data_IF_947267854792
#
_entry.id   IF_947267854792
#
_cell.length_a   1.000
_cell.length_b   1.000
_cell.length_c   1.000
_cell.angle_alpha   90.00
_cell.angle_beta   90.00
_cell.angle_gamma   90.00
#
_symmetry.space_group_name_H-M   'P 1'
#
loop_
_entity.id
_entity.type
_entity.pdbx_description
1 polymer ?
#
# COMPACT_ATOMS: atom_id res chain seq x y z
N UNK A 1 -3.16 13.23 6.39
CA UNK A 1 -3.63 12.14 6.50
C UNK A 1 -3.16 11.18 7.28
N UNK A 2 -2.13 10.94 7.91
CA UNK A 2 -1.58 10.12 8.94
C UNK A 2 -2.38 10.85 10.66
N UNK A 3 -2.80 12.11 11.08
CA UNK A 3 -3.53 12.37 11.85
C UNK A 3 -5.12 12.08 12.26
N UNK A 4 -5.43 11.56 10.92
CA UNK A 4 -6.81 11.52 10.48
C UNK A 4 -6.70 10.17 11.08
N UNK A 5 -5.99 9.54 10.33
CA UNK A 5 -5.59 7.50 11.23
C UNK A 5 -5.70 7.66 12.69
N UNK A 6 -4.93 8.33 12.90
CA UNK A 6 -4.26 8.67 14.76
C UNK A 6 -5.50 8.76 15.46
N UNK A 7 -6.10 9.84 14.56
CA UNK A 7 -7.51 10.36 15.93
C UNK A 7 -8.68 9.36 15.54
N UNK A 8 -8.84 8.97 14.39
CA UNK A 8 -9.95 7.49 14.50
C UNK A 8 -9.85 6.40 15.11
N UNK A 9 -8.29 5.96 14.95
CA UNK A 9 -7.55 4.93 15.93
C UNK A 9 -7.08 5.48 17.44
N UNK A 10 -7.50 6.20 17.85
CA UNK A 10 -6.77 6.86 19.19
C UNK A 10 -7.30 6.13 20.34
N UNK A 11 -8.78 5.36 20.45
CA UNK A 11 -8.63 4.53 21.63
C UNK A 11 -9.24 2.96 20.63
N UNK A 12 -8.97 3.25 19.92
CA UNK A 12 -9.14 1.69 19.07
C UNK A 12 -8.75 0.06 19.73
N UNK A 13 -9.45 -0.55 19.88
CA UNK A 13 -8.89 -1.69 20.73
C UNK A 13 -7.79 -2.20 19.83
N UNK A 14 -6.79 -3.42 20.48
CA UNK A 14 -5.77 -3.77 19.55
C UNK A 14 -6.35 -4.91 18.27
N UNK A 15 -7.79 -4.95 18.82
CA UNK A 15 -8.10 -6.54 17.70
C UNK A 15 -8.67 -5.59 16.43
N UNK A 16 -8.75 -4.41 16.36
CA UNK A 16 -9.17 -3.48 15.26
C UNK A 16 -7.60 -3.20 14.37
N UNK A 17 -7.03 -2.33 15.30
CA UNK A 17 -5.66 -2.23 14.55
C UNK A 17 -4.67 -3.50 14.07
N UNK A 18 -4.73 -4.51 14.73
CA UNK A 18 -4.01 -6.11 14.15
C UNK A 18 -4.78 -5.62 11.99
N UNK A 19 -5.90 -5.68 12.33
CA UNK A 19 -6.23 -5.80 10.79
C UNK A 19 -5.44 -4.49 10.20
N UNK A 20 -5.26 -3.31 10.36
CA UNK A 20 -4.73 -2.69 9.74
C UNK A 20 -3.77 -2.93 8.84
N UNK A 21 -3.44 -2.03 7.75
CA UNK A 21 -2.38 -2.97 7.02
C UNK A 21 -1.83 -1.19 6.49
N UNK A 22 -1.16 -0.97 6.82
CA UNK A 22 -0.52 0.59 6.42
C UNK A 22 0.48 0.81 5.33
N UNK A 23 0.34 1.59 3.84
CA UNK A 23 1.00 1.19 3.10
C UNK A 23 1.52 2.62 2.93
N UNK A 24 3.18 2.59 2.77
CA UNK A 24 3.77 3.92 2.45
C UNK A 24 4.06 4.09 1.42
N UNK A 25 3.71 4.97 0.14
CA UNK A 25 3.67 4.77 -0.86
C UNK A 25 4.50 6.00 -1.19
N UNK A 26 5.89 5.78 -1.79
CA UNK A 26 6.76 6.69 -2.84
C UNK A 26 7.29 6.43 -3.87
N UNK A 27 6.86 7.83 -5.04
CA UNK A 27 6.37 7.20 -5.80
C UNK A 27 7.66 8.76 -6.70
N UNK A 28 8.96 8.32 -7.33
CA UNK A 28 10.14 8.88 -8.09
C UNK A 28 10.24 8.73 -9.38
N UNK A 29 9.55 9.46 -10.73
CA UNK A 29 9.62 9.50 -11.81
C UNK A 29 8.47 8.42 -12.24
N UNK A 30 9.13 7.57 -13.16
CA UNK A 30 8.17 5.96 -13.15
C UNK A 30 8.11 5.16 -11.88
N UNK A 31 8.79 5.77 -11.38
CA UNK A 31 9.26 4.14 -10.10
C UNK A 31 8.09 4.38 -8.86
N UNK A 32 6.95 3.59 -8.51
CA UNK A 32 6.73 3.28 -7.25
C UNK A 32 7.65 2.45 -6.22
N UNK A 33 7.73 2.72 -5.12
CA UNK A 33 8.37 2.14 -4.24
C UNK A 33 7.35 2.29 -3.20
N UNK A 34 6.87 0.62 -2.64
CA UNK A 34 6.52 0.93 -1.01
C UNK A 34 7.02 -0.18 -0.36
N UNK A 35 6.24 0.50 0.91
CA UNK A 35 7.14 -0.55 1.69
C UNK A 35 4.79 -0.89 2.96
N UNK A 36 5.08 -1.57 3.52
CA UNK A 36 3.77 -2.18 4.12
C UNK A 36 3.59 -2.41 5.63
N UNK A 37 3.57 -1.93 6.41
CA UNK A 37 3.38 -2.05 7.85
C UNK A 37 2.29 -2.67 8.48
N UNK A 38 2.36 -3.59 9.20
CA UNK A 38 1.61 -4.57 9.76
C UNK A 38 1.89 -4.37 11.38
N UNK A 39 0.69 -5.13 12.18
CA UNK A 39 0.86 -4.84 13.71
C UNK A 39 0.68 -6.39 14.09
N UNK A 40 1.20 -7.69 13.70
CA UNK A 40 0.37 -8.69 14.19
C UNK A 40 0.53 -9.56 15.56
N UNK A 41 0.89 -8.35 16.13
CA UNK A 41 0.88 -8.32 17.78
C UNK A 41 1.33 -7.26 18.56
N UNK A 42 0.90 -7.10 20.26
CA UNK A 42 0.35 -5.92 20.68
C UNK A 42 1.86 -5.29 20.72
N UNK A 43 2.78 -4.01 20.23
CA UNK A 43 4.17 -3.88 20.33
C UNK A 43 4.92 -4.66 19.40
N UNK A 44 4.50 -5.35 18.28
CA UNK A 44 5.43 -5.98 17.65
C UNK A 44 4.93 -4.87 16.37
N UNK A 45 5.73 -4.32 15.84
CA UNK A 45 5.25 -3.55 14.15
C UNK A 45 6.58 -4.12 13.22
N UNK A 46 5.98 -5.18 11.76
CA UNK A 46 6.65 -5.43 11.09
C UNK A 46 6.36 -4.85 10.01
N UNK A 47 7.40 -4.22 9.53
CA UNK A 47 7.50 -3.08 8.08
C UNK A 47 8.32 -4.29 7.21
N UNK A 48 7.69 -4.46 5.86
CA UNK A 48 7.99 -5.13 4.55
C UNK A 48 8.42 -4.05 3.47
N UNK A 49 9.53 -4.47 2.88
CA UNK A 49 10.03 -3.59 1.80
C UNK A 49 8.99 -4.28 0.71
N UNK A 50 8.40 -3.97 -0.09
CA UNK A 50 7.55 -4.38 -1.11
C UNK A 50 8.53 -4.35 -2.36
N UNK A 51 8.51 -4.77 -3.54
CA UNK A 51 8.70 -5.25 -5.02
C UNK A 51 8.36 -3.44 -5.56
N UNK A 52 9.56 -3.18 -6.17
CA UNK A 52 9.52 -1.89 -6.76
C UNK A 52 8.75 -2.34 -8.21
N UNK A 53 7.68 -1.00 -8.66
CA UNK A 53 6.77 -1.14 -9.83
C UNK A 53 6.85 -0.15 -10.14
N UNK A 54 6.80 -0.01 -11.62
CA UNK A 54 7.00 0.29 -12.73
C UNK A 54 5.85 1.41 -13.71
N UNK A 55 5.54 2.06 -13.57
CA UNK A 55 4.29 3.22 -13.78
C UNK A 55 4.37 3.12 -15.96
N UNK A 56 3.96 2.63 -16.66
CA UNK A 56 4.14 2.53 -17.68
C UNK A 56 4.01 4.17 -18.17
N UNK A 57 5.33 4.48 -19.31
CA UNK A 57 4.92 5.97 -19.54
C UNK A 57 3.81 6.02 -21.02
N UNK A 58 3.85 4.63 -21.63
CA UNK A 58 2.38 4.76 -22.71
C UNK A 58 2.04 3.67 -22.35
N UNK A 59 0.48 3.69 -22.17
CA UNK A 59 -0.32 2.39 -22.58
C UNK A 59 -0.60 2.24 -24.02
N UNK A 60 -0.34 0.91 -24.12
CA UNK A 60 -0.30 0.65 -26.00
C UNK A 60 -1.99 0.61 -25.55
N UNK A 61 -2.19 1.66 -27.00
CA UNK A 61 -3.63 1.89 -27.56
C UNK A 61 -4.16 0.33 -28.06
N UNK A 62 -4.93 -0.41 -26.89
CA UNK A 62 -5.53 -1.83 -27.29
C UNK A 62 -7.41 -1.24 -28.19
N UNK A 63 -7.17 -1.53 -29.00
CA UNK A 63 -8.54 -1.70 -29.63
C UNK A 63 -9.39 -2.07 -28.76
N UNK A 64 -10.40 -1.51 -28.40
CA UNK A 64 -12.04 -1.88 -27.51
C UNK A 64 -11.77 -3.28 -26.85
N UNK A 65 -11.29 -2.51 -25.69
CA UNK A 65 -11.24 -3.77 -24.31
C UNK A 65 -10.99 -2.92 -22.93
N UNK A 66 -11.65 -3.00 -22.19
CA UNK A 66 -11.51 -2.83 -20.55
C UNK A 66 -10.15 -2.55 -20.30
N UNK A 67 -9.00 -1.25 -19.77
CA UNK A 67 -7.92 -1.50 -19.16
C UNK A 67 -7.91 -2.30 -18.25
N UNK A 68 -8.20 -3.80 -17.90
CA UNK A 68 -7.83 -4.48 -16.91
C UNK A 68 -6.28 -4.36 -16.18
N UNK A 69 -6.09 -3.42 -14.66
CA UNK A 69 -4.83 -3.30 -14.70
C UNK A 69 -4.57 -4.91 -13.59
N UNK A 70 -3.48 -5.57 -14.67
CA UNK A 70 -3.42 -7.13 -13.87
C UNK A 70 -2.27 -6.45 -12.70
N UNK A 71 -1.97 -6.31 -11.37
CA UNK A 71 -0.78 -6.50 -10.75
C UNK A 71 -0.86 -7.69 -9.85
N UNK A 72 0.27 -8.74 -10.85
CA UNK A 72 0.74 -9.53 -10.85
C UNK A 72 1.46 -9.60 -8.88
N UNK A 73 0.96 -10.22 -8.18
CA UNK A 73 1.97 -10.46 -6.68
C UNK A 73 2.62 -11.92 -7.07
N UNK A 74 3.81 -11.67 -6.08
CA UNK A 74 4.07 -13.44 -6.19
C UNK A 74 3.91 -14.00 -5.08
#
# INVERSE_FOLDING_TARGET
MIKTLSDKYQYAPFEVLKKLKLHFIHVHGTTVRWWTMSIPQKGIYVMCKEPRAEIPKAFPKKSRGTPSICITLP
#
